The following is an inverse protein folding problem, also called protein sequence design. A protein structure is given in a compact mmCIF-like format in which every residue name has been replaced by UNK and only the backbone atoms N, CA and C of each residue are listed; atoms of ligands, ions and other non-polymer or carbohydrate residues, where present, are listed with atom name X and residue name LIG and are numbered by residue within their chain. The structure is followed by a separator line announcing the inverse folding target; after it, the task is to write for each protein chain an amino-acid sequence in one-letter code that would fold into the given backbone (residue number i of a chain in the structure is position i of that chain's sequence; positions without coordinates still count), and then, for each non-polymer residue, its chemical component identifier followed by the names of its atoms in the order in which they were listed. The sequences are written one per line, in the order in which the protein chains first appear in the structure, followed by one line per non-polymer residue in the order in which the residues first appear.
data_IF_697498507793
#
_entry.id   IF_697498507793
#
_cell.length_a   1.000
_cell.length_b   1.000
_cell.length_c   1.000
_cell.angle_alpha   90.00
_cell.angle_beta   90.00
_cell.angle_gamma   90.00
#
_symmetry.space_group_name_H-M   'P 1'
#
loop_
_entity.id
_entity.type
_entity.pdbx_description
1 polymer ?
#
# COMPACT_ATOMS: atom_id res chain seq x y z
N UNK A 1 -15.63 -8.57 19.76
CA UNK A 1 -15.15 -8.23 18.38
C UNK A 1 -16.08 -8.92 17.62
N UNK A 2 -17.06 -8.61 16.25
CA UNK A 2 -17.34 -9.35 15.01
C UNK A 2 -16.01 -10.71 14.26
N UNK A 3 -16.25 -11.97 13.82
CA UNK A 3 -15.65 -12.69 13.84
C UNK A 3 -15.45 -12.37 11.94
N UNK A 4 -15.56 -11.40 11.31
CA UNK A 4 -15.80 -11.02 9.85
C UNK A 4 -14.54 -9.98 9.94
N UNK A 5 -14.35 -9.10 11.22
CA UNK A 5 -13.75 -7.70 11.93
C UNK A 5 -12.43 -7.81 10.73
N UNK A 6 -11.02 -8.99 11.59
CA UNK A 6 -10.27 -8.80 10.83
C UNK A 6 -9.70 -9.81 9.63
N UNK A 7 -10.84 -10.45 8.92
CA UNK A 7 -10.74 -10.36 7.64
C UNK A 7 -11.40 -9.06 6.80
N UNK A 8 -12.45 -8.49 7.10
CA UNK A 8 -12.44 -7.47 6.15
C UNK A 8 -11.35 -6.31 6.01
N UNK A 9 -10.66 -5.98 7.00
CA UNK A 9 -9.50 -4.95 7.78
C UNK A 9 -8.21 -5.67 6.67
N UNK A 10 -8.14 -6.83 6.83
CA UNK A 10 -7.16 -7.26 5.84
C UNK A 10 -7.47 -7.11 4.17
N UNK A 11 -8.92 -7.16 4.14
CA UNK A 11 -9.59 -7.28 2.69
C UNK A 11 -9.43 -5.77 2.18
N UNK A 12 -9.52 -4.82 3.12
CA UNK A 12 -9.61 -3.50 3.27
C UNK A 12 -8.19 -2.95 2.61
N UNK A 13 -7.45 -3.19 3.45
CA UNK A 13 -6.00 -2.92 3.08
C UNK A 13 -5.26 -3.46 1.87
N UNK A 14 -5.25 -4.74 1.60
CA UNK A 14 -5.02 -4.81 0.77
C UNK A 14 -5.64 -5.23 -1.29
N UNK A 15 -6.72 -4.28 -0.84
CA UNK A 15 -7.51 -3.42 -1.80
C UNK A 15 -7.30 -2.10 -2.02
N UNK A 16 -6.78 -1.37 -1.06
CA UNK A 16 -6.19 -0.42 -1.18
C UNK A 16 -4.90 -0.12 -1.54
N UNK A 17 -4.01 -1.31 -1.37
CA UNK A 17 -2.78 -1.06 -1.91
C UNK A 17 -2.94 -2.04 -3.41
N UNK A 18 -3.92 -2.52 -3.59
CA UNK A 18 -3.66 -3.16 -5.21
C UNK A 18 -4.16 -1.49 -5.98
N UNK A 19 -4.95 -0.96 -5.64
CA UNK A 19 -5.62 0.38 -6.23
C UNK A 19 -4.19 0.89 -6.25
N UNK A 20 -3.68 1.12 -5.61
CA UNK A 20 -2.26 2.17 -4.98
C UNK A 20 -0.85 1.60 -6.23
N UNK A 21 -0.76 0.38 -6.06
CA UNK A 21 -0.12 -0.45 -7.49
C UNK A 21 -0.24 -0.45 -8.21
N UNK A 22 -1.84 -0.73 -8.72
CA UNK A 22 -2.25 -0.08 -9.71
C UNK A 22 -2.15 1.43 -10.80
N UNK A 23 -2.38 2.30 -9.46
CA UNK A 23 -1.97 3.52 -10.16
C UNK A 23 -0.78 4.01 -10.33
N UNK A 24 0.26 3.20 -9.12
CA UNK A 24 2.07 3.88 -9.91
C UNK A 24 2.26 2.69 -10.59
N UNK A 25 1.78 1.78 -11.45
CA UNK A 25 2.24 1.12 -12.66
C UNK A 25 1.82 2.02 -13.80
N UNK A 26 0.73 2.65 -13.89
CA UNK A 26 0.11 3.22 -15.08
C UNK A 26 0.49 4.43 -14.94
N UNK A 27 1.33 5.20 -13.49
CA UNK A 27 1.94 6.51 -13.81
C UNK A 27 3.74 5.80 -13.40
N UNK A 28 3.87 4.80 -13.73
CA UNK A 28 5.42 4.50 -13.79
C UNK A 28 6.36 5.55 -14.32
N UNK A 29 5.64 6.35 -15.09
CA UNK A 29 6.72 7.29 -15.99
C UNK A 29 6.71 8.35 -15.18
N UNK A 30 5.78 8.91 -14.26
CA UNK A 30 6.26 10.10 -13.05
C UNK A 30 7.15 9.77 -12.27
N UNK A 31 6.67 8.65 -11.83
CA UNK A 31 7.69 7.50 -11.10
C UNK A 31 9.39 7.63 -11.18
N UNK A 32 9.19 6.90 -12.76
CA UNK A 32 11.07 7.27 -13.25
C UNK A 32 11.29 8.37 -13.15
N UNK A 33 10.57 9.46 -13.64
CA UNK A 33 10.79 11.21 -13.65
C UNK A 33 11.16 11.38 -12.21
N UNK A 34 10.41 10.81 -10.91
CA UNK A 34 10.72 11.66 -9.53
C UNK A 34 11.94 11.00 -9.26
N UNK A 35 12.99 9.73 -9.92
CA UNK A 35 13.79 8.75 -9.27
C UNK A 35 14.69 9.27 -9.92
N UNK A 36 14.56 9.53 -11.16
CA UNK A 36 15.61 9.86 -12.20
C UNK A 36 16.45 11.09 -11.95
N UNK A 37 15.77 11.84 -11.53
CA UNK A 37 16.40 13.29 -11.27
C UNK A 37 17.17 13.29 -10.22
N UNK A 38 17.64 11.97 -9.42
CA UNK A 38 18.71 11.82 -8.79
C UNK A 38 19.78 10.97 -9.18
N UNK A 39 19.14 9.95 -9.73
CA UNK A 39 20.31 8.96 -10.17
C UNK A 39 21.06 8.94 -11.08
N UNK A 40 20.26 9.71 -12.20
CA UNK A 40 21.04 9.87 -14.06
C UNK A 40 20.38 8.67 -14.67
N UNK A 41 20.80 7.37 -14.21
CA UNK A 41 20.39 5.95 -14.97
C UNK A 41 19.05 5.48 -15.31
N UNK A 42 18.16 6.50 -14.71
CA UNK A 42 16.65 6.41 -15.19
C UNK A 42 16.28 7.16 -16.71
N UNK A 43 16.36 6.37 -17.69
CA UNK A 43 16.13 6.68 -18.82
C UNK A 43 14.38 7.14 -18.86
N UNK A 44 13.95 8.61 -18.86
CA UNK A 44 12.49 8.84 -18.95
C UNK A 44 12.07 8.67 -20.80
N UNK A 45 11.02 8.19 -21.07
CA UNK A 45 10.55 7.65 -21.86
C UNK A 45 9.86 9.40 -22.64
N UNK A 46 9.73 9.42 -23.89
CA UNK A 46 9.55 11.02 -24.50
C UNK A 46 7.99 11.30 -23.92
N UNK A 47 7.59 12.61 -23.54
CA UNK A 47 6.36 13.35 -23.22
C UNK A 47 6.53 14.07 -21.75
N UNK A 48 5.18 14.73 -21.94
CA UNK A 48 4.41 15.51 -20.63
C UNK A 48 4.37 15.13 -19.11
N UNK A 49 4.85 15.29 -17.70
CA UNK A 49 4.30 14.56 -16.90
C UNK A 49 3.21 14.93 -16.34
N UNK A 50 2.78 13.38 -16.45
CA UNK A 50 0.63 13.56 -15.62
C UNK A 50 0.72 13.81 -14.36
N UNK A 51 1.65 13.10 -13.08
CA UNK A 51 1.05 13.78 -11.88
C UNK A 51 2.26 14.47 -11.29
N UNK A 52 1.74 14.94 -10.10
CA UNK A 52 3.37 15.54 -9.08
C UNK A 52 3.83 14.71 -8.30
N UNK A 53 5.13 15.15 -7.86
CA UNK A 53 5.94 14.18 -7.15
C UNK A 53 4.92 13.94 -6.03
N UNK A 54 4.46 14.68 -5.17
CA UNK A 54 3.15 14.68 -4.21
C UNK A 54 2.34 13.34 -4.45
N UNK A 55 1.66 13.31 -5.40
CA UNK A 55 1.22 11.99 -5.68
C UNK A 55 1.44 11.20 -6.12
N UNK A 56 3.02 10.87 -6.67
CA UNK A 56 3.77 9.64 -6.68
C UNK A 56 4.12 8.83 -4.91
N UNK A 57 4.35 9.99 -4.07
CA UNK A 57 4.92 9.75 -3.05
C UNK A 57 3.51 8.76 -2.22
N UNK A 58 2.52 9.49 -2.16
CA UNK A 58 1.22 9.70 -1.73
C UNK A 58 1.00 8.01 -1.80
N UNK A 59 0.56 7.75 -3.16
CA UNK A 59 0.52 6.54 -3.37
C UNK A 59 1.70 5.09 -3.16
N UNK A 60 3.00 5.65 -3.39
CA UNK A 60 4.07 4.49 -2.45
C UNK A 60 4.06 4.51 -1.44
N UNK A 61 2.94 5.73 -0.43
CA UNK A 61 3.54 5.60 1.06
C UNK A 61 1.97 4.29 0.95
N UNK A 62 0.72 4.91 0.32
CA UNK A 62 -0.52 3.75 0.65
C UNK A 62 -0.33 2.45 0.07
N UNK A 63 0.49 2.13 -0.91
CA UNK A 63 1.05 0.95 -1.30
C UNK A 63 1.45 -0.02 -0.08
N UNK A 64 2.82 1.26 0.59
CA UNK A 64 3.50 0.23 1.60
C UNK A 64 2.53 0.39 2.84
N UNK A 65 1.87 1.08 2.91
CA UNK A 65 1.05 0.86 4.43
C UNK A 65 0.17 -0.11 4.40
N UNK A 66 -0.72 -0.36 3.08
CA UNK A 66 -1.62 -1.65 3.16
C UNK A 66 -1.06 -3.03 3.01
N UNK A 67 0.01 -3.28 2.33
CA UNK A 67 0.67 -4.64 2.20
C UNK A 67 0.79 -4.65 4.05
N UNK A 68 1.86 -3.55 4.21
CA UNK A 68 2.91 -4.02 5.72
C UNK A 68 1.44 -4.08 6.62
N UNK A 69 0.55 -3.03 6.77
CA UNK A 69 -0.75 -3.56 7.90
C UNK A 69 -1.50 -4.75 7.55
N UNK A 70 -1.66 -5.45 6.47
CA UNK A 70 -2.20 -6.47 6.18
C UNK A 70 -1.33 -8.13 6.50
N UNK A 71 0.04 -7.55 6.42
CA UNK A 71 0.83 -8.39 6.98
C UNK A 71 0.83 -8.51 8.51
N UNK A 72 0.94 -7.25 9.33
CA UNK A 72 0.54 -7.10 10.81
C UNK A 72 -0.44 -7.75 11.26
N UNK A 73 -1.61 -7.42 11.18
CA UNK A 73 -2.63 -8.10 10.70
C UNK A 73 -2.83 -9.58 10.98
N UNK A 74 -2.56 -9.87 9.82
CA UNK A 74 -1.62 -11.43 9.53
C UNK A 74 -1.18 -12.44 10.09
N UNK A 75 -0.05 -11.52 11.05
CA UNK A 75 0.81 -11.65 12.28
C UNK A 75 -0.15 -12.26 13.72
N UNK A 76 -0.62 -10.92 13.41
CA UNK A 76 -1.69 -10.81 14.80
C UNK A 76 -2.49 -12.22 14.97
N UNK A 77 -3.45 -12.45 13.89
CA UNK A 77 -4.24 -13.31 13.94
C UNK A 77 -3.71 -14.69 14.17
N UNK A 78 -2.52 -14.75 13.21
CA UNK A 78 -1.49 -16.24 13.46
C UNK A 78 -1.14 -16.70 14.71
N UNK A 79 -0.79 -15.23 15.58
CA UNK A 79 -0.47 -15.65 17.22
C UNK A 79 -0.55 -15.85 18.22
N UNK A 80 -2.32 -15.73 17.66
CA UNK A 80 -3.20 -15.80 18.82
C UNK A 80 -3.92 -14.82 19.34
N UNK A 81 -3.18 -13.64 19.60
CA UNK A 81 -3.45 -12.28 19.99
C UNK A 81 -4.66 -12.30 20.18
N UNK A 82 -5.26 -12.24 18.53
CA UNK A 82 -6.79 -11.66 18.32
C UNK A 82 -7.70 -12.58 19.02
N UNK A 83 -7.31 -13.86 19.63
CA UNK A 83 -8.21 -14.62 20.44
C UNK A 83 -8.63 -13.86 21.96
N UNK A 84 -7.24 -13.45 22.54
CA UNK A 84 -7.56 -12.65 23.54
C UNK A 84 -8.61 -11.24 23.42
N UNK A 85 -7.77 -10.19 22.88
CA UNK A 85 -8.93 -9.40 22.30
C UNK A 85 -10.31 -9.41 22.19
N UNK A 86 -10.72 -10.64 21.35
CA UNK A 86 -12.26 -11.11 20.92
C UNK A 86 -12.32 -11.68 21.90
N UNK A 87 -11.72 -12.34 23.27
CA UNK A 87 -12.58 -12.56 24.32
C UNK A 87 -12.61 -11.57 25.25
N UNK A 88 -11.86 -10.57 25.66
CA UNK A 88 -11.92 -9.55 26.30
C UNK A 88 -13.34 -8.61 26.10
N UNK A 89 -13.46 -8.93 24.66
CA UNK A 89 -14.90 -7.96 24.74
C UNK A 89 -15.79 -8.90 24.59
N UNK A 90 -16.14 -9.50 25.29
CA UNK A 90 -17.37 -10.16 24.92
C UNK A 90 -17.67 -10.13 27.18
#
# INVERSE_FOLDING_TARGET
MPLWFFPALVGVLAAASLLAGIWLLLHLRDVAAMFGRHSGEIARGPGRRRASNGAVWAAIILFNAGWIGALVVWLFVMGGDANLVTDASI
#
